data_IF_302520769841
#
_entry.id   IF_302520769841
#
_cell.length_a   1.000
_cell.length_b   1.000
_cell.length_c   1.000
_cell.angle_alpha   90.00
_cell.angle_beta   90.00
_cell.angle_gamma   90.00
#
_symmetry.space_group_name_H-M   'P 1'
#
loop_
_entity.id
_entity.type
_entity.pdbx_description
1 polymer ?
#
# COMPACT_ATOMS: atom_id res chain seq x y z
N UNK A 1 4.08 6.00 -29.01
CA UNK A 1 4.99 5.91 -27.85
C UNK A 1 4.05 6.08 -26.63
N UNK A 2 3.65 4.95 -25.85
CA UNK A 2 2.69 5.13 -24.91
C UNK A 2 4.27 5.37 -23.83
N UNK A 3 3.19 7.10 -23.07
CA UNK A 3 4.50 6.65 -22.25
C UNK A 3 3.89 5.73 -20.87
N UNK A 4 5.04 4.34 -20.02
CA UNK A 4 4.83 3.92 -19.01
C UNK A 4 4.26 4.78 -18.16
N UNK A 5 3.12 4.98 -17.59
CA UNK A 5 2.69 5.49 -16.42
C UNK A 5 3.53 5.15 -14.96
N UNK A 6 4.19 5.93 -14.15
CA UNK A 6 4.96 5.27 -13.07
C UNK A 6 3.46 4.75 -12.24
N UNK A 7 4.43 3.54 -11.17
CA UNK A 7 3.76 2.99 -10.24
C UNK A 7 2.67 3.55 -9.17
N UNK A 8 1.56 3.36 -9.78
CA UNK A 8 0.38 4.60 -8.90
C UNK A 8 -0.70 3.47 -8.64
N UNK A 9 -1.26 4.28 -7.51
CA UNK A 9 -2.75 3.17 -6.57
C UNK A 9 -3.64 3.49 -7.83
N UNK A 10 -4.59 2.49 -8.16
CA UNK A 10 -5.81 2.41 -8.83
C UNK A 10 -6.63 2.65 -7.79
N UNK A 11 -7.11 1.87 -7.22
CA UNK A 11 -7.96 1.70 -6.14
C UNK A 11 -7.94 1.32 -4.45
N UNK A 12 -8.76 2.21 -3.88
CA UNK A 12 -8.17 2.20 -1.98
C UNK A 12 -9.38 1.41 -1.61
N UNK A 13 -8.83 0.05 -0.93
CA UNK A 13 -10.53 -0.65 -0.33
C UNK A 13 -10.35 -0.54 1.08
N UNK A 14 -11.24 -0.36 1.93
CA UNK A 14 -11.76 -0.76 4.02
C UNK A 14 -12.27 -1.96 3.59
N UNK A 15 -12.34 -2.66 4.88
CA UNK A 15 -12.99 -3.82 4.97
C UNK A 15 -13.23 -3.76 7.01
N UNK A 16 -14.00 -2.92 6.89
CA UNK A 16 -14.37 -2.07 8.31
C UNK A 16 -15.13 -3.41 9.39
N UNK A 17 -15.75 -4.24 8.65
CA UNK A 17 -16.60 -5.30 9.28
C UNK A 17 -16.06 -6.71 8.41
N UNK A 18 -15.85 -7.62 9.32
CA UNK A 18 -15.61 -8.90 9.20
C UNK A 18 -15.87 -9.75 8.33
N UNK A 19 -15.92 -9.93 7.37
CA UNK A 19 -16.52 -11.23 6.49
C UNK A 19 -17.47 -10.50 5.53
N UNK A 20 -17.83 -8.88 5.14
CA UNK A 20 -18.49 -7.99 5.10
C UNK A 20 -17.74 -7.73 3.59
N UNK A 21 -18.30 -7.59 2.61
CA UNK A 21 -17.24 -6.45 0.96
C UNK A 21 -16.20 -5.45 1.38
N UNK A 22 -15.85 -5.27 0.81
CA UNK A 22 -14.78 -4.02 0.68
C UNK A 22 -15.29 -2.43 0.29
N UNK A 23 -15.46 -1.58 1.00
CA UNK A 23 -15.56 -0.58 0.42
C UNK A 23 -14.77 0.02 -0.23
N UNK A 24 -14.58 0.94 -1.47
CA UNK A 24 -14.14 1.53 -2.03
C UNK A 24 -14.02 2.72 -2.29
N UNK A 25 -12.66 3.54 -1.95
CA UNK A 25 -12.50 5.10 -1.48
C UNK A 25 -11.83 5.82 -2.72
N UNK A 26 -12.40 6.95 -3.10
CA UNK A 26 -11.26 7.66 -3.61
C UNK A 26 -9.76 8.49 -3.15
N UNK A 27 -10.25 8.48 -1.34
CA UNK A 27 -9.13 9.25 -1.15
C UNK A 27 -9.18 8.74 0.80
N UNK A 28 -8.31 8.52 1.54
CA UNK A 28 -8.26 8.25 2.79
C UNK A 28 -7.16 8.36 3.56
N UNK A 29 -7.42 8.89 4.40
CA UNK A 29 -6.29 8.89 6.01
C UNK A 29 -5.70 7.69 6.59
N UNK A 30 -4.30 7.90 6.34
CA UNK A 30 -3.69 6.37 6.57
C UNK A 30 -2.93 6.92 7.86
N UNK A 31 -3.33 6.01 8.80
CA UNK A 31 -2.89 6.24 10.55
C UNK A 31 -1.51 5.53 10.77
N UNK A 32 -1.21 5.06 11.92
CA UNK A 32 0.41 4.71 12.73
C UNK A 32 -0.38 2.76 12.38
N UNK A 33 -1.36 2.38 12.64
CA UNK A 33 -1.83 1.00 12.23
C UNK A 33 -2.36 0.62 11.31
N UNK A 34 -2.43 1.73 10.12
CA UNK A 34 -3.39 1.63 8.53
C UNK A 34 -4.23 2.31 8.44
N UNK A 35 -5.06 2.02 7.10
CA UNK A 35 -6.38 3.11 6.96
C UNK A 35 -7.48 3.49 8.35
N UNK A 36 -7.36 4.76 8.15
CA UNK A 36 -8.83 5.43 9.25
C UNK A 36 -9.67 4.31 8.65
N UNK A 37 -10.68 3.79 9.68
CA UNK A 37 -11.82 3.21 9.24
C UNK A 37 -12.11 1.78 8.95
N UNK A 38 -10.15 1.57 8.71
CA UNK A 38 -10.32 0.10 8.21
C UNK A 38 -10.00 -0.91 9.49
N UNK A 39 -10.50 -2.45 9.56
CA UNK A 39 -10.39 -3.08 10.08
C UNK A 39 -9.19 -4.34 9.86
N UNK A 40 -8.22 -4.15 11.09
CA UNK A 40 -6.89 -4.21 11.22
C UNK A 40 -6.72 -5.88 11.64
N UNK A 41 -5.94 -6.31 10.65
CA UNK A 41 -5.61 -7.54 11.52
C UNK A 41 -4.10 -8.06 11.69
N UNK A 42 -3.64 -7.77 10.67
CA UNK A 42 -2.17 -8.91 10.76
C UNK A 42 -0.60 -7.54 10.27
N UNK A 43 -1.06 -6.65 9.20
CA UNK A 43 -0.45 -5.54 9.01
C UNK A 43 -1.48 -4.46 8.76
N UNK A 44 -0.21 -3.16 8.83
CA UNK A 44 -1.33 -1.91 8.83
C UNK A 44 -1.84 -1.71 7.09
N UNK A 45 -0.88 -2.42 6.27
CA UNK A 45 -1.36 -2.22 5.10
C UNK A 45 -1.01 -3.41 4.15
N UNK A 46 -1.82 -3.74 2.89
CA UNK A 46 -2.27 -4.73 1.93
C UNK A 46 -1.86 -4.41 0.83
N UNK A 47 -1.39 -4.37 -0.12
CA UNK A 47 -0.87 -3.89 -1.48
C UNK A 47 -0.46 -5.21 -2.32
N UNK A 48 -1.34 -4.98 -3.48
CA UNK A 48 -1.60 -5.69 -4.50
C UNK A 48 -1.43 -5.07 -5.93
N UNK A 49 -0.48 -5.98 -6.46
CA UNK A 49 -0.72 -5.39 -8.39
C UNK A 49 -2.10 -5.85 -8.82
N UNK A 50 -2.57 -4.93 -9.86
CA UNK A 50 -3.88 -5.07 -10.76
C UNK A 50 -4.15 -6.41 -10.95
N UNK A 51 -2.65 -7.15 -11.37
CA UNK A 51 -2.55 -8.04 -12.26
C UNK A 51 -3.40 -9.43 -11.04
N UNK A 52 -2.64 -9.36 -10.16
CA UNK A 52 -3.24 -10.21 -9.10
C UNK A 52 -4.67 -10.10 -8.77
N UNK A 53 -4.67 -8.67 -8.36
CA UNK A 53 -6.25 -8.16 -8.12
C UNK A 53 -6.89 -9.34 -9.01
N UNK A 54 -6.81 -9.11 -10.01
CA UNK A 54 -7.96 -9.76 -11.25
C UNK A 54 -7.70 -10.77 -11.06
N UNK A 55 -6.54 -11.98 -11.00
CA UNK A 55 -6.50 -12.95 -11.04
C UNK A 55 -7.00 -13.83 -9.79
N UNK A 56 -7.06 -13.15 -8.84
CA UNK A 56 -7.03 -13.66 -7.42
C UNK A 56 -8.18 -13.19 -6.01
N UNK A 57 -8.23 -11.83 -6.57
CA UNK A 57 -9.48 -10.71 -5.96
C UNK A 57 -9.29 -10.73 -4.65
N UNK A 58 -7.81 -10.74 -3.97
CA UNK A 58 -8.03 -10.47 -2.56
C UNK A 58 -8.23 -9.43 -1.66
N UNK A 59 -8.43 -9.66 -0.29
CA UNK A 59 -8.86 -8.48 0.28
C UNK A 59 -8.08 -7.66 0.84
N UNK A 60 -7.33 -7.08 -0.11
CA UNK A 60 -6.11 -5.93 -0.34
C UNK A 60 -6.84 -4.65 0.25
N UNK A 61 -5.76 -3.94 0.97
CA UNK A 61 -6.35 -1.96 0.98
C UNK A 61 -5.98 -1.18 -0.43
N UNK A 62 -4.71 -1.86 -1.04
CA UNK A 62 -4.03 -1.31 -2.05
C UNK A 62 -4.24 -1.93 -3.96
N UNK A 63 -4.79 -1.44 -4.61
CA UNK A 63 -4.25 -2.31 -5.48
C UNK A 63 -3.63 -1.21 -6.29
N UNK A 64 -2.41 -1.80 -6.94
CA UNK A 64 -1.34 -0.39 -7.45
C UNK A 64 -1.19 -0.96 -9.13
N UNK A 65 -0.97 -0.05 -9.74
CA UNK A 65 -0.65 -0.51 -11.32
C UNK A 65 1.04 -0.78 -11.55
N UNK A 66 1.40 -2.00 -10.93
CA UNK A 66 2.72 -2.14 -10.91
C UNK A 66 2.91 -3.35 -11.60
N UNK A 67 4.38 -4.02 -12.38
CA UNK A 67 4.64 -5.17 -12.04
C UNK A 67 4.16 -5.80 -11.27
N UNK A 68 3.86 -6.95 -11.05
CA UNK A 68 4.38 -7.90 -9.82
C UNK A 68 5.42 -8.50 -9.12
N UNK A 69 5.88 -8.29 -9.70
CA UNK A 69 7.67 -9.00 -9.46
C UNK A 69 8.33 -7.34 -8.83
N UNK A 70 8.23 -6.27 -9.50
CA UNK A 70 8.40 -5.17 -8.68
C UNK A 70 7.79 -4.78 -7.25
N UNK A 71 6.45 -4.97 -7.40
CA UNK A 71 5.90 -4.60 -5.78
C UNK A 71 6.68 -6.00 -5.12
N UNK A 72 6.61 -7.19 -5.22
CA UNK A 72 7.53 -7.98 -4.64
C UNK A 72 8.67 -7.46 -4.44
N UNK A 73 9.65 -7.13 -5.35
CA UNK A 73 11.43 -6.77 -4.57
C UNK A 73 11.25 -5.41 -4.01
N UNK A 74 10.42 -4.46 -3.52
CA UNK A 74 9.84 -3.69 -2.53
C UNK A 74 9.82 -4.22 -1.46
N UNK A 75 10.28 -5.44 -0.55
CA UNK A 75 9.77 -6.16 0.49
C UNK A 75 11.01 -5.75 0.85
N UNK A 76 11.37 -5.19 2.32
CA UNK A 76 12.73 -4.62 3.08
C UNK A 76 12.88 -3.14 2.59
N UNK A 77 11.50 -2.35 1.56
CA UNK A 77 12.36 -1.07 1.41
C UNK A 77 11.45 0.67 1.88
N UNK A 78 11.17 1.17 2.13
CA UNK A 78 10.67 2.00 2.66
C UNK A 78 10.29 2.38 0.93
N UNK A 79 8.66 2.84 0.91
CA UNK A 79 7.48 3.64 -0.43
C UNK A 79 7.26 4.76 0.55
N UNK A 80 7.16 5.91 -0.44
CA UNK A 80 5.93 7.25 -0.29
C UNK A 80 4.74 6.77 -1.50
N UNK A 81 3.74 6.52 -0.46
CA UNK A 81 2.71 7.12 -1.41
C UNK A 81 1.79 7.87 -1.11
N UNK A 82 1.75 9.19 -1.84
CA UNK A 82 0.49 9.84 -1.58
C UNK A 82 1.49 11.14 -0.48
N UNK A 83 0.89 11.50 0.73
CA UNK A 83 1.47 11.76 2.08
C UNK A 83 2.29 11.04 3.23
N UNK A 84 2.17 9.64 2.30
CA UNK A 84 1.92 8.71 3.68
C UNK A 84 3.53 8.03 3.32
N UNK A 85 4.38 7.26 4.27
CA UNK A 85 5.26 6.50 4.22
C UNK A 85 4.73 5.08 4.59
N UNK A 86 5.81 4.07 4.29
CA UNK A 86 5.39 2.50 4.45
C UNK A 86 6.02 1.87 4.07
N UNK A 87 6.79 0.98 5.38
CA UNK A 87 7.56 -0.30 5.35
C UNK A 87 7.11 -1.46 4.50
N UNK A 88 7.82 -1.85 3.53
CA UNK A 88 7.18 -2.79 2.76
C UNK A 88 7.56 -4.39 3.59
N UNK A 89 7.12 -5.24 4.48
CA UNK A 89 7.53 -5.89 5.46
C UNK A 89 7.58 -7.46 5.16
N UNK A 90 6.66 -7.82 3.84
CA UNK A 90 6.89 -9.00 3.78
C UNK A 90 5.81 -9.64 2.79
N UNK A 91 5.55 -10.66 2.21
CA UNK A 91 4.65 -11.14 1.51
C UNK A 91 3.86 -12.11 2.36
N UNK A 92 2.42 -12.05 1.99
CA UNK A 92 1.39 -13.37 2.73
C UNK A 92 2.04 -14.60 2.47
N UNK A 93 1.59 -15.15 3.58
CA UNK A 93 1.77 -16.76 3.35
C UNK A 93 0.64 -17.43 2.66
N UNK A 94 0.25 -17.11 1.81
CA UNK A 94 -1.19 -17.49 1.08
C UNK A 94 -1.86 -16.63 0.09
N UNK A 95 -1.42 -15.38 0.24
CA UNK A 95 -2.17 -14.39 -0.39
C UNK A 95 -1.30 -13.41 -1.33
N UNK A 96 -1.59 -13.28 -2.37
CA UNK A 96 -0.99 -12.25 -3.43
C UNK A 96 -0.38 -11.02 -2.85
N UNK A 97 0.23 -10.24 -3.38
CA UNK A 97 1.14 -8.87 -3.05
C UNK A 97 1.81 -8.78 -1.31
N UNK A 98 2.00 -7.93 -0.84
CA UNK A 98 2.87 -7.36 -0.13
C UNK A 98 2.10 -6.69 0.77
N UNK A 99 2.83 -6.70 2.48
CA UNK A 99 1.71 -6.56 3.38
C UNK A 99 3.24 -5.04 3.56
N UNK A 100 2.83 -3.82 4.40
CA UNK A 100 3.70 -3.07 4.66
C UNK A 100 2.62 -2.38 6.08
N UNK A 101 4.17 -1.86 6.87
CA UNK A 101 3.55 -0.90 8.18
C UNK A 101 3.84 0.53 7.49
N UNK A 102 3.01 1.79 8.56
CA UNK A 102 3.12 2.88 8.46
C UNK A 102 3.85 3.38 9.26
N UNK A 103 4.89 4.35 8.27
CA UNK A 103 6.41 4.89 9.01
C UNK A 103 5.90 6.43 9.11
N UNK A 104 5.35 6.80 8.65
CA UNK A 104 4.63 8.01 8.66
C UNK A 104 3.18 7.99 8.17
N UNK A 105 2.34 8.60 9.44
CA UNK A 105 0.71 8.64 8.96
C UNK A 105 1.06 10.03 7.86
N UNK A 106 -0.06 9.99 6.87
CA UNK A 106 -0.40 11.08 6.02
C UNK A 106 -1.99 10.44 4.96
N UNK A 107 -2.11 11.65 3.95
CA UNK A 107 -3.15 10.76 3.26
C UNK A 107 -2.67 10.45 2.31
N UNK A 108 -3.33 9.52 1.38
CA UNK A 108 -3.58 8.52 0.13
C UNK A 108 -5.04 8.85 -1.10
N UNK A 109 -4.33 9.00 -2.42
CA UNK A 109 -5.45 9.14 -3.30
C UNK A 109 -5.23 8.07 -4.38
N UNK A 110 -6.50 7.80 -4.81
CA UNK A 110 -6.24 7.16 -6.36
C UNK A 110 -5.50 8.11 -6.84
N UNK A 111 -4.86 7.42 -7.70
CA UNK A 111 -3.48 7.88 -8.90
C UNK A 111 -1.97 8.17 -7.81
N UNK A 112 -1.99 8.18 -6.57
CA UNK A 112 -0.69 8.51 -6.16
C UNK A 112 0.27 7.25 -6.32
N UNK A 113 1.24 7.88 -6.66
CA UNK A 113 2.28 7.81 -7.03
C UNK A 113 3.34 6.80 -6.18
N UNK A 114 3.93 5.48 -6.33
CA UNK A 114 4.84 5.07 -5.36
C UNK A 114 6.13 5.09 -5.96
N UNK A 115 6.56 6.12 -4.84
CA UNK A 115 8.11 6.30 -4.27
C UNK A 115 8.96 5.70 -3.49
N UNK A 116 9.92 5.24 -4.06
CA UNK A 116 10.78 4.07 -3.52
C UNK A 116 11.50 5.47 -2.33
N UNK A 117 11.62 5.30 -0.92
CA UNK A 117 12.34 6.58 -0.31
C UNK A 117 13.70 5.66 -0.50
N UNK A 118 14.96 6.66 -1.11
CA UNK A 118 16.07 5.94 -1.02
C UNK A 118 16.79 5.83 0.95
N UNK A 119 17.56 4.94 1.15
CA UNK A 119 18.23 5.51 2.27
C UNK A 119 19.08 6.92 2.33
N UNK A 120 18.32 7.43 2.71
CA UNK A 120 18.82 9.03 2.95
C UNK A 120 18.48 9.05 4.44
N UNK A 121 19.44 9.42 5.01
CA UNK A 121 19.88 9.86 6.46
C UNK A 121 18.69 10.13 7.15
N UNK A 122 18.26 9.32 8.33
CA UNK A 122 17.76 8.98 9.35
C UNK A 122 17.93 10.55 9.63
N UNK A 123 16.46 11.54 9.48
CA UNK A 123 16.55 12.71 10.16
C UNK A 123 17.07 12.34 11.82
N UNK A 124 18.19 12.64 12.74
CA UNK A 124 18.34 12.54 14.06
C UNK A 124 17.09 13.60 14.76
N UNK A 125 17.18 12.63 16.22
CA UNK A 125 16.18 13.39 17.21
C UNK A 125 16.37 14.41 17.28
N UNK A 126 15.19 15.65 17.05
CA UNK A 126 15.81 16.68 17.71
C UNK A 126 15.43 16.80 19.09
N UNK A 127 16.78 17.52 19.35
CA UNK A 127 17.09 17.84 20.50
C UNK A 127 16.33 18.29 22.34
#
# INVERSE_FOLDING_TARGET
>A
MSAELPPHVTEIRIYPVKGEPGQVLEDVEVEAGGLAGDRRKKAALHLVSVEEDVATHPRANLVVATPTALLEASVGQRLRIGGAEVFVTGKPSGCPGVYADVVAPGSLRVGDVLLAVGAGETAAPTA
#
